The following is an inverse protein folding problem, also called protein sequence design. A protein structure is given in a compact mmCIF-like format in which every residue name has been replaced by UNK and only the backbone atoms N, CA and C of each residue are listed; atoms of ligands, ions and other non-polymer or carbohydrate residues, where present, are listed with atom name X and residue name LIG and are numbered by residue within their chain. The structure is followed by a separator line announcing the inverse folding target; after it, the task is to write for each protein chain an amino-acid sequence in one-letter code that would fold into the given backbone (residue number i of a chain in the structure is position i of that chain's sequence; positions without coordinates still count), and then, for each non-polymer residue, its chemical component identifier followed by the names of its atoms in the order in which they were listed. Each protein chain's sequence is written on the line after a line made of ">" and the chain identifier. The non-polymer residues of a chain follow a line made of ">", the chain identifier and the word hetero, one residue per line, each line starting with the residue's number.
data_IF_728999364861
#
_entry.id   IF_728999364861
#
_cell.length_a   1.000
_cell.length_b   1.000
_cell.length_c   1.000
_cell.angle_alpha   90.00
_cell.angle_beta   90.00
_cell.angle_gamma   90.00
#
_symmetry.space_group_name_H-M   'P 1'
#
loop_
_entity.id
_entity.type
_entity.pdbx_description
1 polymer ?
#
# COMPACT_ATOMS: atom_id res chain seq x y z
N UNK A 1 7.83 6.51 -23.55
CA UNK A 1 6.62 6.23 -22.49
C UNK A 1 7.13 5.16 -21.50
N UNK A 2 7.72 4.13 -22.29
CA UNK A 2 8.58 3.19 -20.84
C UNK A 2 9.41 4.18 -19.64
N UNK A 3 10.63 5.04 -20.21
CA UNK A 3 11.31 5.60 -19.40
C UNK A 3 10.51 6.27 -18.56
N UNK A 4 9.52 6.93 -18.72
CA UNK A 4 8.83 7.98 -17.57
C UNK A 4 8.10 6.74 -16.51
N UNK A 5 7.61 6.13 -16.85
CA UNK A 5 6.70 4.95 -15.90
C UNK A 5 7.89 4.33 -15.59
N UNK A 6 8.55 4.00 -15.77
CA UNK A 6 9.49 3.51 -15.13
C UNK A 6 10.13 4.15 -14.05
N UNK A 7 10.56 5.46 -14.34
CA UNK A 7 10.95 6.60 -13.06
C UNK A 7 9.66 7.12 -12.53
N UNK A 8 8.30 6.93 -12.75
CA UNK A 8 7.32 7.27 -11.51
C UNK A 8 7.28 5.76 -10.63
N UNK A 9 7.62 4.38 -11.39
CA UNK A 9 7.37 3.38 -10.65
C UNK A 9 8.93 2.86 -9.51
N UNK A 10 10.00 3.25 -9.58
CA UNK A 10 11.02 3.40 -9.08
C UNK A 10 10.95 4.77 -7.89
N UNK A 11 10.53 5.82 -7.90
CA UNK A 11 10.02 6.89 -7.15
C UNK A 11 8.73 6.20 -6.10
N UNK A 12 7.84 5.55 -6.40
CA UNK A 12 6.87 5.23 -5.73
C UNK A 12 7.21 3.80 -4.79
N UNK A 13 8.33 2.87 -5.56
CA UNK A 13 9.15 2.15 -4.60
C UNK A 13 9.22 2.81 -3.43
N UNK A 14 10.26 3.56 -3.88
CA UNK A 14 11.68 4.56 -2.80
C UNK A 14 10.23 5.12 -1.60
N UNK A 15 9.50 5.67 -2.35
CA UNK A 15 8.59 5.89 -1.35
C UNK A 15 7.39 4.89 -0.26
N UNK A 16 7.46 3.71 -0.99
CA UNK A 16 7.02 3.05 -0.48
C UNK A 16 7.60 2.10 0.78
N UNK A 17 9.29 1.81 0.16
CA UNK A 17 10.14 1.53 1.53
C UNK A 17 10.92 2.48 2.74
N UNK A 18 10.46 4.35 2.06
CA UNK A 18 10.52 4.62 3.39
C UNK A 18 9.29 4.45 4.44
N UNK A 19 8.10 4.00 4.02
CA UNK A 19 6.92 3.96 4.58
C UNK A 19 7.29 2.75 5.07
N UNK A 20 7.95 1.75 4.65
CA UNK A 20 8.08 0.51 5.41
C UNK A 20 8.90 0.35 6.75
N UNK A 21 9.98 1.60 6.75
CA UNK A 21 10.97 2.10 7.62
C UNK A 21 10.07 2.41 8.73
N UNK A 22 9.02 3.73 7.90
CA UNK A 22 8.05 4.72 9.12
C UNK A 22 7.26 2.95 10.12
N UNK A 23 6.87 1.76 9.23
CA UNK A 23 6.05 1.41 10.19
C UNK A 23 6.58 0.51 11.41
N UNK A 24 8.35 0.27 11.35
CA UNK A 24 8.94 -0.43 11.99
C UNK A 24 9.23 0.67 13.34
N UNK A 25 9.79 1.84 12.93
CA UNK A 25 10.16 2.98 13.62
C UNK A 25 8.92 3.32 14.70
N UNK A 26 8.23 3.67 14.26
CA UNK A 26 7.06 4.15 14.28
C UNK A 26 6.82 4.12 16.11
N UNK A 27 6.90 5.42 16.57
CA UNK A 27 6.30 5.34 18.67
C UNK A 27 5.20 5.08 18.11
N UNK A 28 4.71 5.18 17.74
CA UNK A 28 2.58 5.34 18.11
C UNK A 28 2.12 4.18 17.34
N UNK A 29 0.75 3.72 17.68
CA UNK A 29 0.36 2.73 17.20
C UNK A 29 -0.12 3.25 15.80
N UNK A 30 -1.09 4.47 15.74
CA UNK A 30 -1.24 5.09 14.50
C UNK A 30 -0.20 5.71 13.71
N UNK A 31 0.88 5.76 13.90
CA UNK A 31 1.99 6.09 13.22
C UNK A 31 2.05 4.88 12.09
N UNK A 32 2.06 3.65 13.09
CA UNK A 32 2.51 2.44 12.21
C UNK A 32 0.93 2.16 11.18
N UNK A 33 -0.12 2.48 12.00
CA UNK A 33 -1.08 1.79 11.33
C UNK A 33 -1.47 2.90 9.32
N UNK A 34 -1.13 4.19 9.97
CA UNK A 34 -0.86 4.81 8.83
C UNK A 34 0.18 4.87 8.29
N UNK A 35 1.01 4.50 8.36
CA UNK A 35 1.81 4.04 7.49
C UNK A 35 2.06 3.12 6.42
N UNK A 36 1.44 1.99 6.97
CA UNK A 36 0.99 0.93 6.70
C UNK A 36 -0.48 0.62 5.97
N UNK A 37 -1.36 1.75 5.92
CA UNK A 37 -1.96 2.31 4.99
C UNK A 37 -1.36 2.70 3.60
N UNK A 38 -0.52 3.31 3.63
CA UNK A 38 -0.06 4.20 2.45
C UNK A 38 0.56 2.98 1.89
N UNK A 39 1.39 2.27 2.89
CA UNK A 39 2.26 0.65 1.86
C UNK A 39 1.09 -0.36 0.96
N UNK A 40 0.05 -0.38 1.73
CA UNK A 40 -0.99 -0.91 1.04
C UNK A 40 -1.96 -0.58 -0.66
N UNK A 41 -2.03 1.42 -0.06
CA UNK A 41 -2.29 1.59 -1.63
C UNK A 41 -1.36 1.88 -2.57
N UNK A 42 0.20 1.86 -1.93
CA UNK A 42 1.27 2.23 -3.31
C UNK A 42 1.40 1.17 -3.74
N UNK A 43 0.81 -0.14 -2.83
CA UNK A 43 1.29 -1.89 -2.90
C UNK A 43 0.67 -2.17 -4.58
N UNK A 44 -0.40 -1.72 -4.75
CA UNK A 44 -1.37 -2.46 -5.84
C UNK A 44 -1.30 -0.98 -6.80
N UNK A 45 -0.66 0.07 -6.89
CA UNK A 45 -0.22 1.15 -8.06
C UNK A 45 1.16 0.66 -8.31
N UNK A 46 1.93 -0.23 -7.91
CA UNK A 46 3.21 -0.53 -8.30
C UNK A 46 2.72 -2.03 -9.06
N UNK A 47 1.72 -2.57 -8.76
CA UNK A 47 1.42 -3.76 -9.25
C UNK A 47 1.00 -3.21 -11.01
N UNK A 48 0.19 -2.40 -10.97
CA UNK A 48 -0.38 -1.52 -12.29
C UNK A 48 0.65 -0.99 -13.01
N UNK A 49 1.47 -0.30 -12.86
CA UNK A 49 2.88 0.06 -13.36
C UNK A 49 3.65 -1.14 -13.15
N UNK A 50 3.51 -2.00 -12.99
CA UNK A 50 4.73 -3.27 -13.49
C UNK A 50 3.86 -4.22 -14.39
N UNK A 51 2.24 -4.31 -14.74
CA UNK A 51 1.57 -4.63 -15.48
C UNK A 51 1.58 -3.87 -16.71
N UNK A 52 1.88 -2.74 -16.65
CA UNK A 52 2.19 -1.52 -17.91
C UNK A 52 3.85 -1.80 -18.53
N UNK A 53 4.68 -2.12 -18.11
CA UNK A 53 5.93 -1.98 -18.02
C UNK A 53 5.99 -3.60 -18.38
N UNK A 54 5.85 -4.25 -18.22
CA UNK A 54 5.86 -5.86 -18.94
C UNK A 54 5.04 -6.32 -20.17
N UNK A 55 4.21 -4.76 -20.47
CA UNK A 55 3.23 -5.18 -21.46
C UNK A 55 1.66 -6.34 -21.07
N UNK A 56 1.66 -6.92 -19.82
CA UNK A 56 0.87 -7.67 -19.32
C UNK A 56 -0.16 -7.33 -18.48
N UNK A 57 -0.54 -6.08 -18.31
CA UNK A 57 -1.63 -5.47 -17.37
C UNK A 57 -2.75 -6.40 -17.40
N UNK A 58 -3.14 -7.09 -18.27
CA UNK A 58 -4.39 -7.92 -17.55
C UNK A 58 -4.29 -9.13 -16.95
N UNK A 59 -2.99 -9.74 -16.67
CA UNK A 59 -2.68 -10.55 -15.07
C UNK A 59 -2.35 -9.70 -14.02
N UNK A 60 -1.75 -8.68 -14.23
CA UNK A 60 -1.76 -7.65 -13.18
C UNK A 60 -2.59 -6.93 -12.33
N UNK A 61 -3.72 -6.82 -13.03
CA UNK A 61 -4.77 -5.94 -13.16
C UNK A 61 -5.98 -6.77 -11.90
N UNK A 62 -6.10 -7.87 -12.21
CA UNK A 62 -7.09 -8.77 -11.30
C UNK A 62 -6.17 -9.03 -9.82
N UNK A 63 -4.97 -9.36 -10.11
CA UNK A 63 -3.72 -9.20 -8.46
C UNK A 63 -4.56 -7.72 -7.65
N UNK A 64 -4.31 -6.53 -8.25
CA UNK A 64 -4.06 -5.26 -8.20
C UNK A 64 -5.52 -4.89 -7.57
N UNK A 65 -6.58 -5.60 -8.05
CA UNK A 65 -7.86 -5.10 -7.78
C UNK A 65 -7.97 -6.08 -6.17
N UNK A 66 -7.12 -6.94 -6.19
CA UNK A 66 -7.80 -7.92 -5.28
C UNK A 66 -6.62 -7.37 -3.85
N UNK A 67 -5.84 -6.49 -4.22
CA UNK A 67 -4.95 -6.19 -2.85
C UNK A 67 -5.85 -4.68 -2.65
N UNK A 68 -6.20 -3.94 -3.13
CA UNK A 68 -7.33 -3.23 -3.13
C UNK A 68 -8.41 -2.83 -2.17
N UNK A 69 -9.11 -4.06 -2.79
CA UNK A 69 -10.19 -4.50 -1.82
C UNK A 69 -9.85 -5.01 -0.34
N UNK A 70 -8.37 -5.72 -0.08
CA UNK A 70 -7.87 -6.32 0.52
C UNK A 70 -7.55 -5.19 1.78
N UNK A 71 -6.69 -4.45 1.05
CA UNK A 71 -5.90 -2.98 1.81
C UNK A 71 -8.20 -2.33 2.01
N UNK A 72 -8.91 -1.83 1.55
CA UNK A 72 -10.06 -1.80 2.41
C UNK A 72 -10.68 -2.42 3.04
N UNK A 73 -10.75 -3.57 3.29
CA UNK A 73 -11.24 -4.36 4.22
C UNK A 73 -10.37 -3.88 5.55
N UNK A 74 -9.02 -4.06 5.72
CA UNK A 74 -7.98 -3.67 6.73
C UNK A 74 -8.26 -2.49 7.35
N UNK A 75 -8.51 -1.61 6.99
CA UNK A 75 -8.83 -0.55 7.46
C UNK A 75 -10.02 -0.29 8.30
N UNK A 76 -11.21 -1.16 7.54
CA UNK A 76 -12.67 -1.61 8.28
C UNK A 76 -12.44 -1.93 9.22
N UNK A 77 -11.84 -3.04 9.99
CA UNK A 77 -11.40 -3.72 10.43
C UNK A 77 -10.59 -3.30 11.61
N UNK A 78 -10.02 -2.40 11.22
CA UNK A 78 -9.05 -1.24 11.96
C UNK A 78 -10.05 -0.42 12.69
N UNK A 79 -10.62 0.30 11.88
CA UNK A 79 -12.22 1.13 12.36
C UNK A 79 -12.75 0.19 13.31
N UNK A 80 -13.37 -0.65 13.18
CA UNK A 80 -13.89 -1.43 14.16
C UNK A 80 -13.42 -1.80 15.50
N UNK A 81 -12.13 -2.29 15.10
CA UNK A 81 -11.24 -2.84 16.24
C UNK A 81 -10.94 -1.23 17.51
N UNK A 82 -10.86 -0.21 16.77
CA UNK A 82 -10.70 1.07 17.81
C UNK A 82 -12.35 1.66 18.63
N UNK A 83 -13.24 1.12 17.79
CA UNK A 83 -14.35 1.68 18.02
C UNK A 83 -15.10 0.83 19.15
N UNK A 84 -14.81 -0.51 19.62
CA UNK A 84 -14.83 -1.44 20.31
C UNK A 84 -14.16 -1.21 21.20
N UNK A 85 -13.07 -0.35 21.62
CA UNK A 85 -12.55 -0.15 22.96
C UNK A 85 -11.05 -0.87 22.74
N UNK A 86 -10.27 -0.56 21.50
CA UNK A 86 -8.85 -0.69 21.55
C UNK A 86 -8.28 0.84 21.94
N UNK A 87 -8.55 1.51 22.92
CA UNK A 87 -7.85 3.01 23.18
C UNK A 87 -7.25 2.25 24.88
N UNK A 88 -7.28 0.81 25.17
CA UNK A 88 -7.11 1.10 26.70
C UNK A 88 -5.40 0.16 26.31
N UNK A 89 -4.55 0.81 25.85
CA UNK A 89 -3.17 1.08 25.88
C UNK A 89 -1.93 2.07 25.60
#
# INVERSE_FOLDING_TARGET
>A
MNSFLLGITVLIVVLTAISLYRIAVGKTIFDRIIAAGLVGTNGFIILVLIGFLFERINMFIDIAIAYALLNFIIIIVLGKYFERGGERL
#
